data_IF_184691516187
#
_entry.id   IF_184691516187
#
_cell.length_a   1.000
_cell.length_b   1.000
_cell.length_c   1.000
_cell.angle_alpha   90.00
_cell.angle_beta   90.00
_cell.angle_gamma   90.00
#
_symmetry.space_group_name_H-M   'P 1'
#
loop_
_entity.id
_entity.type
_entity.pdbx_description
1 polymer ?
#
# COMPACT_ATOMS: atom_id res chain seq x y z
N UNK A 1 -14.69 3.72 8.56
CA UNK A 1 -12.80 3.22 7.76
C UNK A 1 -12.12 3.05 8.63
N UNK A 2 -12.07 2.90 10.31
CA UNK A 2 -11.15 2.43 11.00
C UNK A 2 -11.26 1.04 11.73
N UNK A 3 -12.61 0.94 11.19
CA UNK A 3 -12.73 -0.59 11.82
C UNK A 3 -12.04 -2.17 10.53
N UNK A 4 -11.95 -1.64 9.39
CA UNK A 4 -11.77 -2.18 8.47
C UNK A 4 -10.70 -2.83 8.48
N UNK A 5 -9.74 -1.89 8.87
CA UNK A 5 -7.96 -1.76 8.65
C UNK A 5 -7.52 -2.86 9.76
N UNK A 6 -8.21 -2.42 10.46
CA UNK A 6 -8.13 -3.43 12.30
C UNK A 6 -8.52 -4.85 11.80
N UNK A 7 -8.95 -5.44 10.50
CA UNK A 7 -9.19 -6.76 10.36
C UNK A 7 -8.09 -7.41 9.45
N UNK A 8 -7.38 -6.27 8.98
CA UNK A 8 -5.76 -6.36 8.21
C UNK A 8 -4.55 -7.44 9.14
N UNK A 9 -4.08 -8.57 8.56
CA UNK A 9 -2.90 -8.76 9.39
C UNK A 9 -2.12 -8.06 9.74
N UNK A 10 -1.34 -7.81 11.23
CA UNK A 10 -0.17 -7.30 11.07
C UNK A 10 -0.66 -6.04 11.62
N UNK A 11 -2.17 -5.61 11.30
CA UNK A 11 -2.42 -3.75 12.07
C UNK A 11 -3.37 -4.16 13.35
N UNK A 12 -2.87 -3.51 14.29
CA UNK A 12 -3.94 -3.13 15.51
C UNK A 12 -4.28 -2.01 15.20
N UNK A 13 -5.38 -1.56 16.46
CA UNK A 13 -6.53 -0.65 16.38
C UNK A 13 -5.29 1.07 16.24
N UNK A 14 -4.51 0.77 16.99
CA UNK A 14 -3.64 1.99 17.26
C UNK A 14 -2.65 2.46 16.01
N UNK A 15 -2.53 1.23 14.88
CA UNK A 15 -1.60 1.38 13.58
C UNK A 15 -2.95 1.89 12.93
N UNK A 16 -4.06 1.49 12.78
CA UNK A 16 -5.10 2.02 12.03
C UNK A 16 -5.48 3.17 12.17
N UNK A 17 -6.01 3.94 13.56
CA UNK A 17 -5.70 5.22 14.13
C UNK A 17 -4.63 6.21 13.53
N UNK A 18 -3.65 5.48 13.30
CA UNK A 18 -2.25 6.15 12.50
C UNK A 18 -2.33 6.35 11.84
N UNK A 19 -2.43 4.98 10.67
CA UNK A 19 -3.08 5.77 9.08
C UNK A 19 -4.08 6.62 8.54
N UNK A 20 -4.78 6.64 9.42
CA UNK A 20 -6.31 7.73 9.52
C UNK A 20 -5.71 9.27 9.99
N UNK A 21 -5.10 9.10 11.14
CA UNK A 21 -4.16 10.36 11.58
C UNK A 21 -3.33 10.74 10.78
N UNK A 22 -2.71 9.82 9.63
CA UNK A 22 -1.37 10.50 8.69
C UNK A 22 -2.06 10.75 7.37
N UNK A 23 -3.36 10.39 7.12
CA UNK A 23 -4.14 10.88 6.09
C UNK A 23 -4.93 12.11 6.37
N UNK A 24 -5.28 12.37 7.28
CA UNK A 24 -6.01 13.26 7.82
C UNK A 24 -5.15 14.64 7.31
N UNK A 25 -3.51 14.56 8.40
CA UNK A 25 -2.88 15.55 8.04
C UNK A 25 -2.33 15.90 6.51
N UNK A 26 -1.91 14.97 5.99
CA UNK A 26 -0.64 14.84 4.84
C UNK A 26 -1.70 14.69 3.23
N UNK A 27 -2.76 14.19 3.63
CA UNK A 27 -4.25 14.47 2.82
C UNK A 27 -3.68 12.46 2.18
N UNK A 28 -4.23 12.69 1.01
CA UNK A 28 -4.12 10.90 0.47
C UNK A 28 -2.87 10.52 0.20
N UNK A 29 -2.74 9.22 0.42
CA UNK A 29 -1.42 8.36 0.11
C UNK A 29 -1.38 8.41 -1.20
N UNK A 30 -0.14 9.01 -2.47
CA UNK A 30 0.17 8.87 -3.71
C UNK A 30 0.85 7.63 -4.09
N UNK A 31 1.50 7.21 -2.76
CA UNK A 31 2.75 6.01 -2.99
C UNK A 31 3.04 5.19 -1.63
N UNK A 32 2.48 4.08 -1.84
CA UNK A 32 2.85 2.59 -0.72
C UNK A 32 4.09 2.53 -0.06
N UNK A 33 5.23 3.32 -0.16
CA UNK A 33 6.16 3.91 0.42
C UNK A 33 6.07 5.05 1.07
N UNK A 34 4.78 5.33 1.41
CA UNK A 34 4.33 6.83 2.02
C UNK A 34 3.50 5.44 3.36
N UNK A 35 3.32 4.75 3.44
CA UNK A 35 3.15 3.57 4.56
C UNK A 35 4.24 3.52 5.30
N UNK A 36 5.36 3.23 4.94
CA UNK A 36 6.54 3.06 5.88
C UNK A 36 6.76 4.58 6.41
N UNK A 37 6.09 5.67 6.39
CA UNK A 37 6.23 6.86 7.17
C UNK A 37 5.18 7.20 8.29
N UNK A 38 3.96 6.23 8.51
CA UNK A 38 3.33 5.99 9.17
C UNK A 38 3.30 5.42 11.08
N UNK A 39 3.76 5.96 11.54
CA UNK A 39 4.26 5.95 12.79
C UNK A 39 3.71 4.67 13.51
N UNK A 40 4.76 3.78 13.78
CA UNK A 40 4.17 2.49 14.60
C UNK A 40 3.48 1.07 13.47
N UNK A 41 4.44 1.68 12.14
CA UNK A 41 4.11 0.50 11.02
C UNK A 41 5.59 -0.44 10.87
N UNK A 42 6.07 -1.08 11.26
CA UNK A 42 7.21 -2.08 11.29
C UNK A 42 7.29 -2.73 9.75
N UNK A 43 8.13 -2.70 9.08
CA UNK A 43 8.68 -3.27 8.26
C UNK A 43 7.95 -4.59 7.87
N UNK A 44 7.53 -5.85 8.49
CA UNK A 44 6.96 -6.54 8.72
C UNK A 44 5.28 -6.08 8.62
N UNK A 45 5.05 -5.69 9.09
CA UNK A 45 3.62 -5.63 9.05
C UNK A 45 3.39 -4.69 7.66
N UNK A 46 4.28 -4.23 7.53
CA UNK A 46 4.16 -3.28 5.92
C UNK A 46 4.04 -4.56 5.07
N UNK A 47 4.65 -4.81 4.75
CA UNK A 47 4.42 -5.98 3.69
C UNK A 47 3.31 -6.78 4.02
N UNK A 48 3.11 -7.20 5.06
CA UNK A 48 1.81 -8.14 5.67
C UNK A 48 0.59 -6.97 5.09
N UNK A 49 0.21 -5.86 5.12
CA UNK A 49 -0.32 -5.18 4.37
C UNK A 49 -0.18 -4.03 3.37
N UNK A 50 0.69 -3.98 2.57
CA UNK A 50 1.04 -3.87 1.13
C UNK A 50 -0.05 -4.56 0.01
N UNK A 51 0.22 -5.84 0.47
CA UNK A 51 -0.98 -6.28 -0.53
C UNK A 51 -2.36 -5.97 -0.36
N UNK A 52 -3.12 -5.83 0.72
CA UNK A 52 -4.90 -5.16 1.02
C UNK A 52 -4.54 -3.75 0.69
N UNK A 53 -3.80 -3.23 0.57
CA UNK A 53 -3.93 -1.44 0.84
C UNK A 53 -4.30 -1.38 -0.78
N UNK A 54 -4.95 -0.55 -1.28
CA UNK A 54 -4.96 -0.29 -2.70
C UNK A 54 -5.07 1.22 -2.50
N UNK A 55 -4.07 1.50 -3.41
CA UNK A 55 -3.89 3.43 -3.53
C UNK A 55 -4.52 3.41 -4.79
N UNK A 56 -5.90 4.08 -4.89
CA UNK A 56 -6.97 5.08 -5.96
C UNK A 56 -6.15 6.14 -6.61
N UNK A 57 -5.19 6.21 -7.31
CA UNK A 57 -5.00 7.30 -8.34
C UNK A 57 -3.32 7.64 -7.75
N UNK A 58 -2.50 6.17 -7.90
CA UNK A 58 -1.13 6.26 -7.07
C UNK A 58 -0.61 6.50 -8.50
N UNK A 59 0.64 6.88 -8.13
CA UNK A 59 1.60 7.32 -9.22
C UNK A 59 1.93 6.20 -10.30
N UNK A 60 2.28 5.14 -9.02
CA UNK A 60 2.17 3.93 -10.39
C UNK A 60 1.22 3.32 -10.21
N UNK A 61 0.52 2.61 -11.16
CA UNK A 61 -1.01 1.98 -11.73
C UNK A 61 -0.79 0.78 -10.79
N UNK A 62 0.29 0.25 -10.66
CA UNK A 62 0.37 -1.30 -9.92
C UNK A 62 0.11 -1.33 -8.83
N UNK A 63 -0.05 -0.17 -8.10
CA UNK A 63 -0.16 -0.02 -6.09
C UNK A 63 -1.92 0.30 -6.85
N UNK A 64 -2.94 0.22 -7.28
CA UNK A 64 -4.23 -0.10 -7.65
C UNK A 64 -4.73 -1.50 -7.76
N UNK A 65 -3.28 -2.12 -8.07
CA UNK A 65 -3.64 -3.68 -8.32
C UNK A 65 -3.10 -4.34 -6.69
N UNK A 66 -3.36 -5.99 -6.74
CA UNK A 66 -3.18 -7.03 -5.33
C UNK A 66 -1.49 -6.93 -6.06
N UNK A 67 -1.29 -6.28 -6.87
CA UNK A 67 0.61 -7.10 -6.98
C UNK A 67 1.85 -6.23 -5.61
N UNK A 68 2.60 -7.42 -5.50
CA UNK A 68 3.04 -6.63 -4.24
C UNK A 68 4.69 -5.87 -4.84
N UNK A 69 4.80 -4.77 -4.03
CA UNK A 69 6.28 -3.90 -4.54
C UNK A 69 7.64 -4.98 -4.86
N UNK A 70 7.74 -6.27 -4.20
CA UNK A 70 8.37 -6.77 -4.46
C UNK A 70 8.52 -7.43 -5.72
N UNK A 71 6.76 -7.86 -6.89
CA UNK A 71 6.82 -8.28 -7.36
C UNK A 71 6.87 -7.36 -8.84
N UNK A 72 6.79 -6.05 -8.49
CA UNK A 72 6.98 -4.91 -9.82
C UNK A 72 7.48 -5.30 -10.67
N UNK A 73 9.11 -5.26 -10.52
CA UNK A 73 10.07 -5.79 -11.47
C UNK A 73 9.24 -7.12 -12.33
N UNK A 74 8.86 -7.80 -11.89
CA UNK A 74 8.40 -9.23 -12.45
C UNK A 74 7.31 -8.90 -13.21
N UNK A 75 6.15 -7.88 -13.18
CA UNK A 75 5.37 -7.49 -13.42
C UNK A 75 5.52 -6.45 -14.95
N UNK A 76 6.53 -5.68 -14.82
CA UNK A 76 7.04 -4.85 -15.72
C UNK A 76 7.63 -5.70 -16.87
N UNK A 77 8.52 -6.94 -16.65
CA UNK A 77 8.77 -7.53 -17.24
C UNK A 77 7.98 -8.41 -18.14
N UNK A 78 7.15 -8.59 -17.49
CA UNK A 78 5.65 -9.42 -17.92
C UNK A 78 5.05 -8.83 -18.66
N UNK A 79 4.67 -7.24 -18.60
CA UNK A 79 3.73 -6.53 -19.52
C UNK A 79 4.68 -5.77 -21.15
N UNK A 80 6.04 -5.66 -20.73
CA UNK A 80 7.20 -5.87 -21.75
C UNK A 80 7.21 -6.96 -22.41
N UNK A 81 6.52 -8.30 -22.22
CA UNK A 81 6.82 -9.72 -22.92
C UNK A 81 5.34 -9.63 -23.87
N UNK A 82 4.24 -9.30 -23.19
CA UNK A 82 3.14 -8.73 -23.57
C UNK A 82 2.71 -7.74 -24.64
N UNK A 83 3.98 -7.08 -24.55
CA UNK A 83 3.84 -5.57 -25.73
C UNK A 83 2.81 -4.69 -25.08
N UNK A 84 2.30 -4.61 -23.63
CA UNK A 84 1.37 -3.62 -23.22
C UNK A 84 1.66 -2.54 -22.40
N UNK A 85 1.66 -1.14 -22.77
CA UNK A 85 1.97 0.19 -22.11
C UNK A 85 0.79 0.24 -20.77
N UNK A 86 1.90 0.87 -20.00
CA UNK A 86 1.67 0.99 -18.64
C UNK A 86 0.11 1.79 -18.83
#
# INVERSE_FOLDING_TARGET
MCILLSYIAGINSTIAKNIVAYREEKGRFRDRSELKQVPRLGEKTFKQCAGFMRISDGSNPFDATAVHPESYQAAELMLEKLNIDK
#
